data_IF_570171865339
#
_entry.id   IF_570171865339
#
_cell.length_a   1.000
_cell.length_b   1.000
_cell.length_c   1.000
_cell.angle_alpha   90.00
_cell.angle_beta   90.00
_cell.angle_gamma   90.00
#
_symmetry.space_group_name_H-M   'P 1'
#
loop_
_entity.id
_entity.type
_entity.pdbx_description
1 polymer ?
#
# COMPACT_ATOMS: atom_id res chain seq x y z
N UNK A 1 -34.98 -66.48 13.19
CA UNK A 1 -34.89 -65.66 11.83
C UNK A 1 -36.07 -64.45 12.03
N UNK A 2 -35.13 -63.17 11.12
CA UNK A 2 -35.86 -62.19 11.27
C UNK A 2 -35.26 -61.29 12.28
N UNK A 3 -34.02 -60.42 12.19
CA UNK A 3 -33.72 -59.69 11.12
C UNK A 3 -33.39 -58.31 11.58
N UNK A 4 -32.79 -57.78 12.13
CA UNK A 4 -32.24 -56.50 12.35
C UNK A 4 -32.26 -55.39 10.96
N UNK A 5 -33.47 -54.61 10.55
CA UNK A 5 -33.06 -53.79 9.65
C UNK A 5 -32.34 -52.28 10.28
N UNK A 6 -31.16 -51.98 11.11
CA UNK A 6 -30.63 -51.19 10.98
C UNK A 6 -30.15 -50.39 9.83
N UNK A 7 -31.52 -49.66 9.97
CA UNK A 7 -31.44 -48.44 8.40
C UNK A 7 -30.74 -47.10 9.30
N UNK A 8 -29.81 -46.90 8.51
CA UNK A 8 -28.41 -46.19 8.58
C UNK A 8 -28.74 -44.88 8.27
N UNK A 9 -29.21 -44.56 9.50
CA UNK A 9 -29.46 -42.84 9.73
C UNK A 9 -28.25 -42.31 10.10
N UNK A 10 -27.34 -42.05 8.94
CA UNK A 10 -26.29 -41.16 8.69
C UNK A 10 -27.13 -39.73 8.09
N UNK A 11 -27.94 -38.93 8.71
CA UNK A 11 -27.85 -37.32 8.49
C UNK A 11 -29.27 -37.53 7.47
N UNK A 12 -30.75 -37.02 8.24
CA UNK A 12 -31.99 -37.09 7.84
C UNK A 12 -31.86 -35.43 7.46
N UNK A 13 -31.21 -34.86 6.34
CA UNK A 13 -31.22 -33.87 5.75
C UNK A 13 -31.84 -34.41 4.38
N UNK A 14 -33.56 -34.14 4.40
CA UNK A 14 -34.71 -33.86 2.89
C UNK A 14 -34.05 -33.78 2.28
N UNK A 15 -33.35 -34.20 0.39
CA UNK A 15 -32.22 -32.87 -0.01
C UNK A 15 -33.40 -32.42 -0.88
N UNK A 16 -33.96 -31.48 -0.88
CA UNK A 16 -34.92 -30.69 -1.93
C UNK A 16 -34.33 -30.63 -3.18
N UNK A 17 -35.18 -30.38 -4.53
CA UNK A 17 -35.04 -29.73 -5.71
C UNK A 17 -34.16 -28.66 -5.40
N UNK A 18 -34.92 -27.66 -4.16
CA UNK A 18 -34.57 -26.28 -4.26
C UNK A 18 -33.04 -26.13 -3.65
N UNK A 19 -32.10 -27.26 -2.87
CA UNK A 19 -31.17 -27.45 -1.82
C UNK A 19 -29.59 -27.84 -3.11
N UNK A 20 -30.11 -28.97 -4.36
CA UNK A 20 -29.22 -29.26 -5.35
C UNK A 20 -29.14 -27.90 -6.13
N UNK A 21 -30.23 -27.15 -6.46
CA UNK A 21 -29.81 -25.59 -7.16
C UNK A 21 -29.23 -24.49 -6.07
N UNK A 22 -29.52 -24.38 -4.92
CA UNK A 22 -28.57 -23.32 -4.18
C UNK A 22 -27.33 -23.89 -4.10
N UNK A 23 -26.68 -24.80 -4.19
CA UNK A 23 -25.49 -26.12 -4.09
C UNK A 23 -24.54 -25.53 -5.78
N UNK A 24 -25.84 -25.89 -6.61
CA UNK A 24 -25.50 -25.47 -8.22
C UNK A 24 -24.67 -24.24 -8.13
N UNK A 25 -25.61 -23.07 -7.78
CA UNK A 25 -25.28 -21.62 -7.77
C UNK A 25 -24.04 -21.30 -6.92
N UNK A 26 -23.50 -22.17 -5.68
CA UNK A 26 -22.33 -21.66 -5.38
C UNK A 26 -21.42 -22.52 -6.04
N UNK A 27 -21.63 -23.08 -6.47
CA UNK A 27 -20.64 -24.14 -7.49
C UNK A 27 -20.29 -23.39 -8.86
N UNK A 28 -21.06 -22.58 -9.74
CA UNK A 28 -21.35 -21.82 -10.65
C UNK A 28 -20.82 -20.52 -10.22
N UNK A 29 -20.64 -19.70 -8.95
CA UNK A 29 -20.02 -18.49 -8.26
C UNK A 29 -18.61 -19.04 -8.15
N UNK A 30 -18.74 -20.09 -7.63
CA UNK A 30 -16.90 -20.80 -7.29
C UNK A 30 -15.82 -20.76 -8.38
N UNK A 31 -16.99 -21.33 -9.66
CA UNK A 31 -16.25 -21.19 -10.65
C UNK A 31 -15.95 -19.70 -11.85
N UNK A 32 -16.79 -18.81 -11.30
CA UNK A 32 -16.45 -17.60 -11.70
C UNK A 32 -15.25 -17.14 -10.96
N UNK A 33 -15.19 -17.54 -9.71
CA UNK A 33 -13.90 -16.39 -8.79
C UNK A 33 -12.76 -17.45 -9.11
N UNK A 34 -13.04 -18.57 -9.58
CA UNK A 34 -11.73 -19.22 -10.11
C UNK A 34 -11.11 -18.65 -11.63
N UNK A 35 -12.04 -18.82 -12.45
CA UNK A 35 -11.57 -18.48 -13.67
C UNK A 35 -11.28 -16.49 -13.53
N UNK A 36 -11.54 -15.60 -12.82
CA UNK A 36 -11.17 -14.69 -12.83
C UNK A 36 -9.79 -14.49 -11.54
N UNK A 37 -9.44 -15.58 -10.76
CA UNK A 37 -8.42 -15.37 -10.62
C UNK A 37 -7.22 -16.38 -11.34
N UNK A 38 -7.54 -16.20 -12.85
CA UNK A 38 -6.74 -16.84 -13.46
C UNK A 38 -5.27 -16.63 -13.48
N UNK A 39 -4.25 -17.47 -14.18
CA UNK A 39 -3.18 -16.96 -14.33
C UNK A 39 -2.75 -15.74 -14.72
N UNK A 40 -3.72 -15.03 -15.43
CA UNK A 40 -3.70 -13.60 -16.40
C UNK A 40 -3.80 -12.41 -14.82
N UNK A 41 -4.44 -12.87 -14.17
CA UNK A 41 -5.01 -12.06 -13.27
C UNK A 41 -3.86 -12.26 -12.16
N UNK A 42 -3.51 -13.04 -11.99
CA UNK A 42 -2.37 -13.54 -10.57
C UNK A 42 -1.44 -12.69 -11.24
N UNK A 43 -0.72 -12.98 -12.31
CA UNK A 43 -0.04 -11.91 -13.12
C UNK A 43 0.26 -10.65 -13.13
N UNK A 44 -1.08 -10.29 -13.35
CA UNK A 44 -1.48 -8.52 -13.07
C UNK A 44 -1.12 -8.47 -11.56
N UNK A 45 -1.89 -8.93 -10.58
CA UNK A 45 -1.57 -8.75 -9.28
C UNK A 45 0.13 -8.68 -9.15
N UNK A 46 1.13 -9.64 -9.04
CA UNK A 46 1.91 -9.97 -9.01
C UNK A 46 3.25 -8.76 -9.57
N UNK A 47 2.80 -8.30 -10.43
CA UNK A 47 3.11 -7.07 -11.36
C UNK A 47 3.50 -5.72 -10.40
N UNK A 48 1.81 -5.64 -10.32
CA UNK A 48 1.27 -4.19 -9.15
C UNK A 48 2.29 -4.46 -8.26
N UNK A 49 1.84 -5.46 -7.35
CA UNK A 49 2.60 -5.72 -5.81
C UNK A 49 4.27 -5.93 -6.05
N UNK A 50 5.08 -6.41 -7.05
CA UNK A 50 6.15 -5.99 -7.69
C UNK A 50 6.51 -4.44 -7.83
N UNK A 51 5.98 -3.99 -8.27
CA UNK A 51 6.16 -2.61 -8.52
C UNK A 51 5.85 -1.26 -7.47
N UNK A 52 5.09 -1.76 -6.78
CA UNK A 52 4.86 -1.44 -4.82
C UNK A 52 5.79 -2.03 -4.22
N UNK A 53 6.44 -2.88 -4.36
CA UNK A 53 7.82 -3.63 -3.80
C UNK A 53 8.86 -2.97 -4.22
N UNK A 54 9.02 -2.70 -5.45
CA UNK A 54 10.35 -1.51 -6.11
C UNK A 54 10.44 -0.54 -5.33
N UNK A 55 9.14 0.44 -5.57
CA UNK A 55 9.08 1.66 -5.24
C UNK A 55 9.12 1.72 -3.81
N UNK A 56 8.59 0.85 -2.80
CA UNK A 56 8.87 0.52 -1.93
C UNK A 56 10.32 0.60 -0.85
N UNK A 57 11.07 -0.44 -1.71
CA UNK A 57 12.30 -0.89 -0.96
C UNK A 57 13.23 0.40 -1.89
N UNK A 58 12.65 1.31 -3.20
CA UNK A 58 13.85 2.62 -3.83
C UNK A 58 13.56 3.30 -2.36
N UNK A 59 12.63 3.87 -2.19
CA UNK A 59 12.02 4.86 -1.08
C UNK A 59 13.33 4.43 0.14
N UNK A 60 12.57 2.96 0.69
CA UNK A 60 13.66 2.84 2.16
C UNK A 60 15.20 2.52 1.91
N UNK A 61 15.52 2.03 1.36
CA UNK A 61 16.90 2.20 0.18
C UNK A 61 17.76 3.13 0.45
N UNK A 62 17.28 4.61 0.73
CA UNK A 62 17.87 5.73 0.41
C UNK A 62 17.99 6.55 1.70
N UNK A 63 19.42 7.23 2.10
CA UNK A 63 19.35 8.78 2.88
C UNK A 63 18.15 9.42 3.01
N UNK A 64 17.55 9.34 1.95
CA UNK A 64 16.53 10.26 2.15
C UNK A 64 15.20 9.85 2.96
N UNK A 65 14.75 8.97 3.13
CA UNK A 65 14.16 8.23 4.51
C UNK A 65 14.54 8.64 5.73
N UNK A 66 15.83 8.55 5.82
CA UNK A 66 16.32 8.90 6.84
C UNK A 66 16.32 10.45 7.14
N UNK A 67 16.82 11.43 6.55
CA UNK A 67 16.75 12.18 6.21
C UNK A 67 15.44 12.93 6.59
N UNK A 68 14.73 12.72 6.16
CA UNK A 68 12.69 12.76 6.45
C UNK A 68 12.73 12.45 7.82
N UNK A 69 12.32 11.13 8.16
CA UNK A 69 12.38 10.63 9.17
C UNK A 69 13.33 11.48 10.43
N UNK A 70 14.25 11.29 10.17
CA UNK A 70 14.97 12.83 11.38
C UNK A 70 14.33 13.62 11.38
N UNK A 71 13.92 14.64 9.84
CA UNK A 71 13.15 15.57 10.28
C UNK A 71 11.90 15.79 10.47
N UNK A 72 11.29 15.25 10.50
CA UNK A 72 9.87 14.95 10.98
C UNK A 72 10.20 14.99 13.04
N UNK A 73 11.36 14.15 13.29
CA UNK A 73 11.05 14.00 14.80
C UNK A 73 12.04 15.16 15.52
N UNK A 74 11.66 16.55 14.37
CA UNK A 74 12.45 17.45 15.35
C UNK A 74 11.82 18.40 16.56
N UNK A 75 11.83 18.21 17.52
CA UNK A 75 11.38 19.26 18.34
C UNK A 75 11.41 20.44 18.01
N UNK A 76 12.13 21.11 17.33
CA UNK A 76 12.04 22.94 16.90
C UNK A 76 10.23 22.65 15.77
N UNK A 77 10.49 21.54 15.24
CA UNK A 77 9.19 21.22 13.92
C UNK A 77 7.68 21.29 14.47
N UNK A 78 7.96 20.49 15.71
CA UNK A 78 6.37 20.39 16.71
C UNK A 78 6.43 21.67 17.51
N UNK A 79 7.11 22.11 17.66
CA UNK A 79 6.55 23.75 18.64
C UNK A 79 6.02 24.40 17.38
N UNK A 80 6.65 24.25 16.08
CA UNK A 80 6.57 25.09 14.86
C UNK A 80 4.79 24.45 14.45
N UNK A 81 4.68 23.53 14.66
CA UNK A 81 3.13 23.07 14.52
C UNK A 81 2.53 23.48 15.13
N UNK A 82 2.84 23.77 16.39
CA UNK A 82 1.60 24.42 17.64
C UNK A 82 1.45 25.61 17.81
N UNK A 83 2.59 26.56 17.52
CA UNK A 83 2.83 27.69 17.33
C UNK A 83 3.48 28.47 15.97
N UNK A 84 2.67 28.34 14.87
CA UNK A 84 3.73 28.61 13.52
C UNK A 84 4.40 30.44 14.06
N UNK A 85 5.72 30.36 13.52
CA UNK A 85 6.53 31.70 13.50
C UNK A 85 6.07 32.36 12.76
N UNK A 86 6.30 33.88 13.21
CA UNK A 86 5.87 35.00 11.74
C UNK A 86 7.04 35.02 11.46
N UNK A 87 7.01 34.84 9.79
CA UNK A 87 7.87 35.25 9.29
C UNK A 87 7.80 36.44 8.72
N UNK A 88 8.83 37.63 8.98
CA UNK A 88 9.10 38.79 8.33
C UNK A 88 10.08 39.17 7.13
N UNK A 89 10.21 40.22 6.66
CA UNK A 89 11.08 40.30 5.72
C UNK A 89 12.38 40.65 6.11
N UNK A 90 12.32 40.90 7.45
CA UNK A 90 14.07 40.97 8.18
C UNK A 90 14.36 39.61 8.61
N UNK A 91 13.36 38.51 8.86
CA UNK A 91 13.85 37.35 9.27
C UNK A 91 13.83 36.12 8.47
N UNK A 92 13.63 36.51 7.11
CA UNK A 92 13.58 36.24 5.51
C UNK A 92 15.43 35.89 5.56
N UNK A 93 15.31 37.39 5.83
CA UNK A 93 17.34 37.25 5.29
C UNK A 93 17.96 36.76 6.09
N UNK A 94 17.67 36.62 7.41
CA UNK A 94 18.17 35.77 8.41
C UNK A 94 18.39 34.08 8.32
N UNK A 95 17.43 33.95 7.85
CA UNK A 95 17.03 32.58 7.32
C UNK A 95 18.06 32.13 5.57
N UNK A 96 18.03 33.18 5.23
CA UNK A 96 19.12 33.02 3.76
C UNK A 96 20.32 32.63 4.13
N UNK A 97 20.78 32.96 5.74
CA UNK A 97 22.08 33.00 6.15
C UNK A 97 22.09 31.72 7.23
N UNK A 98 21.30 31.16 7.23
CA UNK A 98 21.24 29.96 8.42
C UNK A 98 21.58 29.00 7.42
N UNK A 99 22.61 28.13 7.96
CA UNK A 99 22.81 26.34 7.64
C UNK A 99 22.12 25.22 7.23
N UNK A 100 20.94 25.74 8.33
CA UNK A 100 20.50 24.65 7.89
C UNK A 100 19.59 24.81 6.68
N UNK A 101 18.80 26.14 6.73
CA UNK A 101 18.31 25.92 5.69
C UNK A 101 18.89 26.29 4.76
N UNK A 102 20.29 26.10 4.20
CA UNK A 102 20.84 26.54 3.09
C UNK A 102 20.72 24.62 2.47
N UNK A 103 21.42 24.32 3.65
CA UNK A 103 21.46 23.06 3.64
C UNK A 103 20.34 22.55 3.16
N UNK A 104 19.36 22.64 3.83
CA UNK A 104 17.57 21.92 3.14
C UNK A 104 17.08 22.36 1.91
N UNK A 105 18.00 23.76 1.33
CA UNK A 105 17.24 24.08 0.42
C UNK A 105 18.62 23.44 -1.17
N UNK A 106 19.37 23.46 -0.38
CA UNK A 106 20.58 22.20 -1.57
C UNK A 106 20.04 20.98 -1.61
N UNK A 107 19.61 20.45 -0.40
CA UNK A 107 18.77 18.86 -0.72
C UNK A 107 17.88 18.98 -1.81
N UNK A 108 16.63 19.84 -1.92
CA UNK A 108 15.75 20.19 -2.38
C UNK A 108 15.90 20.67 -3.75
N UNK A 109 16.89 20.72 -3.87
CA UNK A 109 17.35 21.78 -5.57
C UNK A 109 17.69 20.56 -6.00
N UNK A 110 18.67 19.93 -5.59
CA UNK A 110 19.34 18.39 -6.25
C UNK A 110 17.97 17.37 -6.39
N UNK A 111 17.11 17.14 -5.59
CA UNK A 111 16.16 16.62 -5.70
C UNK A 111 15.30 16.65 -7.36
N UNK A 112 15.01 18.09 -7.11
CA UNK A 112 14.52 18.57 -8.09
C UNK A 112 15.15 18.51 -9.61
N UNK A 113 16.76 18.94 -9.56
CA UNK A 113 17.39 18.39 -10.96
C UNK A 113 17.51 17.01 -11.09
N UNK A 114 17.57 16.12 -10.31
CA UNK A 114 17.15 14.27 -10.41
C UNK A 114 15.83 14.43 -11.05
N UNK A 115 14.81 14.80 -10.82
CA UNK A 115 13.55 14.58 -11.41
C UNK A 115 13.73 15.19 -12.69
N UNK A 116 14.26 16.42 -13.09
CA UNK A 116 14.30 16.88 -14.30
C UNK A 116 15.32 16.02 -15.64
N UNK A 117 16.22 14.98 -14.73
CA UNK A 117 17.40 14.33 -15.19
C UNK A 117 16.64 13.07 -15.85
N UNK A 118 15.43 12.86 -14.80
CA UNK A 118 14.66 11.69 -15.00
C UNK A 118 13.82 11.37 -15.94
N UNK A 119 13.15 12.77 -16.46
CA UNK A 119 12.08 12.90 -17.37
C UNK A 119 12.98 13.13 -18.92
N UNK A 120 14.22 13.61 -19.08
CA UNK A 120 14.78 13.51 -20.58
C UNK A 120 15.15 11.67 -21.15
N UNK A 121 15.43 10.97 -20.08
CA UNK A 121 15.22 9.58 -20.19
C UNK A 121 13.75 8.83 -20.34
N UNK A 122 12.81 9.63 -21.04
CA UNK A 122 11.46 8.89 -21.28
C UNK A 122 11.21 9.49 -22.69
#
# INVERSE_FOLDING_TARGET
MRGENNIDNISGIEITPTDVEAVLDLIRTAGILQNYINDETAHGIARLLSAVLKITNTIISTDFVDVVERGFQDPELDKALINPPKIGIGSLLKQTQDEDFQKGMGLMIELIKALGRATEDI
#
